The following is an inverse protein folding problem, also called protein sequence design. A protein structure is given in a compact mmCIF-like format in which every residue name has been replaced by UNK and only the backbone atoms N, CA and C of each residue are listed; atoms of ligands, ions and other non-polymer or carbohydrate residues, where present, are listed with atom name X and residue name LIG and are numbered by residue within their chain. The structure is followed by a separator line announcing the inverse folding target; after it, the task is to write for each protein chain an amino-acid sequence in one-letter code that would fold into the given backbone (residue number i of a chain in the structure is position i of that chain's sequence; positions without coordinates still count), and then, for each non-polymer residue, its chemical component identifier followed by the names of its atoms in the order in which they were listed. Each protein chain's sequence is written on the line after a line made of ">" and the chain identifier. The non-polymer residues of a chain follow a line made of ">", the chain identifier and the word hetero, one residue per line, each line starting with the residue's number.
data_IF_231739636788
#
_entry.id   IF_231739636788
#
_cell.length_a   1.000
_cell.length_b   1.000
_cell.length_c   1.000
_cell.angle_alpha   90.00
_cell.angle_beta   90.00
_cell.angle_gamma   90.00
#
_symmetry.space_group_name_H-M   'P 1'
#
loop_
_entity.id
_entity.type
_entity.pdbx_description
1 polymer ?
#
# COMPACT_ATOMS: atom_id res chain seq x y z
N UNK A 1 16.66 -17.13 23.44
CA UNK A 1 15.84 -18.04 22.71
C UNK A 1 16.07 -16.57 21.46
N UNK A 2 15.79 -17.15 20.18
CA UNK A 2 16.16 -16.16 18.81
C UNK A 2 14.71 -15.42 18.17
N UNK A 3 14.61 -14.79 18.48
CA UNK A 3 13.92 -13.27 17.77
C UNK A 3 12.94 -14.32 16.95
N UNK A 4 12.27 -14.50 16.14
CA UNK A 4 11.28 -14.71 14.87
C UNK A 4 10.36 -13.89 14.23
N UNK A 5 10.79 -14.22 12.67
CA UNK A 5 10.41 -12.90 12.23
C UNK A 5 9.48 -12.27 12.55
N UNK A 6 8.18 -12.87 12.63
CA UNK A 6 6.58 -11.96 13.16
C UNK A 6 7.11 -11.40 14.50
N UNK A 7 7.99 -11.93 15.44
CA UNK A 7 8.13 -11.30 16.83
C UNK A 7 8.37 -10.24 16.55
N UNK A 8 9.77 -10.07 15.36
CA UNK A 8 10.68 -8.73 14.90
C UNK A 8 9.63 -7.90 14.39
N UNK A 9 8.75 -8.31 13.40
CA UNK A 9 7.92 -7.25 12.46
C UNK A 9 6.91 -6.40 13.76
N UNK A 10 6.35 -7.16 14.91
CA UNK A 10 5.58 -6.59 15.55
C UNK A 10 6.84 -5.68 16.68
N UNK A 11 7.89 -5.99 16.66
CA UNK A 11 8.56 -4.81 17.78
C UNK A 11 9.53 -3.89 16.81
N UNK A 12 9.09 -3.88 15.65
CA UNK A 12 9.43 -3.04 14.75
C UNK A 12 7.87 -2.10 14.24
N UNK A 13 7.12 -2.37 14.82
CA UNK A 13 5.42 -1.85 14.71
C UNK A 13 5.19 -1.10 16.40
N UNK A 14 5.80 -2.03 17.30
CA UNK A 14 5.73 -1.34 18.01
C UNK A 14 6.62 -0.45 19.02
N UNK A 15 7.93 -0.56 18.55
CA UNK A 15 8.91 0.45 18.67
C UNK A 15 9.37 -0.10 20.03
N UNK A 16 9.49 -1.61 20.29
CA UNK A 16 10.42 -2.59 21.43
C UNK A 16 11.28 -3.08 20.76
N UNK A 17 12.70 -2.17 19.90
CA UNK A 17 13.97 -2.78 19.88
C UNK A 17 13.67 -4.00 18.96
N UNK A 18 13.40 -3.92 17.58
CA UNK A 18 13.38 -5.16 16.52
C UNK A 18 14.83 -5.59 16.68
N UNK A 19 15.28 -6.96 16.60
CA UNK A 19 16.54 -7.40 16.39
C UNK A 19 17.13 -7.18 14.95
N UNK A 20 16.26 -6.34 13.63
CA UNK A 20 16.47 -5.76 12.71
C UNK A 20 15.47 -5.26 11.71
N UNK A 21 15.73 -3.99 11.27
CA UNK A 21 14.53 -3.40 10.66
C UNK A 21 14.65 -4.91 9.75
N UNK A 22 12.73 -4.82 9.53
CA UNK A 22 12.12 -5.54 8.53
C UNK A 22 12.27 -5.08 6.72
N UNK A 23 12.39 -6.04 6.23
CA UNK A 23 12.73 -5.33 4.69
C UNK A 23 12.17 -6.42 3.53
N UNK A 24 11.77 -5.82 2.81
CA UNK A 24 10.65 -6.44 1.43
C UNK A 24 10.70 -6.00 0.07
N UNK A 25 11.18 -6.87 -0.72
CA UNK A 25 11.39 -6.85 -2.07
C UNK A 25 10.29 -7.52 -2.29
N UNK A 26 9.08 -6.32 -3.52
CA UNK A 26 8.15 -6.98 -4.02
C UNK A 26 8.00 -6.84 -5.75
N UNK A 27 8.24 -7.94 -5.94
CA UNK A 27 8.43 -8.47 -7.44
C UNK A 27 7.14 -8.59 -8.34
N UNK A 28 6.57 -7.64 -9.11
CA UNK A 28 5.98 -7.90 -9.77
C UNK A 28 5.76 -8.69 -10.58
N UNK A 29 4.11 -9.28 -10.90
CA UNK A 29 3.98 -10.51 -11.52
C UNK A 29 4.36 -10.45 -13.48
N UNK A 30 4.57 -9.45 -13.93
CA UNK A 30 4.88 -8.96 -15.14
C UNK A 30 7.35 -9.01 -14.76
N UNK A 31 7.38 -8.73 -14.35
CA UNK A 31 9.01 -9.02 -13.73
C UNK A 31 9.38 -10.17 -13.96
N UNK A 32 8.39 -11.14 -13.06
CA UNK A 32 8.49 -12.59 -13.28
C UNK A 32 8.52 -12.88 -14.54
N UNK A 33 7.24 -12.69 -14.98
CA UNK A 33 7.07 -13.15 -16.38
C UNK A 33 8.25 -12.97 -17.34
N UNK A 34 8.73 -11.76 -17.39
CA UNK A 34 9.91 -11.26 -18.01
C UNK A 34 11.33 -11.71 -17.75
N UNK A 35 11.69 -12.05 -16.61
CA UNK A 35 12.85 -12.67 -16.47
C UNK A 35 13.54 -14.51 -15.89
N UNK A 36 11.95 -14.55 -15.80
CA UNK A 36 11.64 -16.16 -15.21
C UNK A 36 12.67 -16.59 -14.39
N UNK A 37 13.47 -17.78 -14.61
CA UNK A 37 14.51 -18.53 -13.96
C UNK A 37 15.65 -17.65 -13.22
N UNK A 38 15.99 -16.80 -14.52
CA UNK A 38 16.74 -15.85 -14.06
C UNK A 38 16.52 -14.63 -12.55
N UNK A 39 15.26 -14.51 -12.67
CA UNK A 39 14.76 -13.92 -11.53
C UNK A 39 14.35 -14.16 -10.49
N UNK A 40 14.75 -15.93 -10.70
CA UNK A 40 14.47 -17.00 -9.49
C UNK A 40 15.86 -17.03 -9.47
N UNK A 41 16.98 -16.97 -9.61
CA UNK A 41 18.28 -17.42 -9.19
C UNK A 41 18.41 -16.31 -8.10
N UNK A 42 18.28 -14.80 -8.68
CA UNK A 42 18.03 -13.83 -7.06
C UNK A 42 17.28 -14.22 -6.32
N UNK A 43 16.23 -14.41 -6.50
CA UNK A 43 15.00 -15.25 -5.14
C UNK A 43 15.97 -15.41 -4.31
N UNK A 44 16.91 -17.20 -4.97
CA UNK A 44 17.26 -18.15 -4.08
C UNK A 44 18.70 -17.59 -3.51
N UNK A 45 18.96 -16.38 -4.30
CA UNK A 45 20.49 -16.02 -3.12
C UNK A 45 20.17 -15.10 -2.16
N UNK A 46 18.89 -14.91 -1.85
CA UNK A 46 18.55 -13.59 -1.11
C UNK A 46 17.69 -13.93 -0.25
N UNK A 47 17.73 -15.47 0.49
CA UNK A 47 16.94 -16.31 1.54
C UNK A 47 16.40 -15.34 2.97
N UNK A 48 17.24 -14.10 3.42
CA UNK A 48 16.92 -13.08 4.45
C UNK A 48 15.53 -12.45 3.73
N UNK A 49 15.60 -12.07 2.43
CA UNK A 49 14.36 -11.03 2.21
C UNK A 49 13.14 -12.23 2.22
N UNK A 50 13.54 -13.38 0.69
CA UNK A 50 12.79 -13.94 0.30
C UNK A 50 12.14 -15.36 1.26
N UNK A 51 12.68 -15.55 2.43
CA UNK A 51 12.50 -16.72 2.87
C UNK A 51 13.36 -18.02 2.26
N UNK A 52 12.35 -19.64 2.28
CA UNK A 52 12.40 -20.50 1.60
C UNK A 52 11.78 -20.55 0.54
N UNK A 53 12.28 -20.57 -0.70
CA UNK A 53 12.24 -20.68 -2.02
C UNK A 53 12.23 -21.90 -2.90
N UNK A 54 11.29 -22.79 -3.65
CA UNK A 54 11.36 -23.65 -4.27
C UNK A 54 11.72 -23.72 -5.45
N UNK A 55 12.34 -23.56 -6.24
CA UNK A 55 12.60 -23.92 -7.29
C UNK A 55 11.57 -24.35 -8.25
N UNK A 56 10.91 -23.68 -9.41
CA UNK A 56 9.76 -24.42 -10.36
C UNK A 56 8.57 -23.88 -9.80
N UNK A 57 8.56 -23.57 -8.18
CA UNK A 57 7.07 -23.55 -7.43
C UNK A 57 6.26 -22.31 -8.05
N UNK A 58 6.75 -21.46 -9.32
CA UNK A 58 5.96 -20.09 -9.70
C UNK A 58 5.76 -20.78 -11.07
N UNK A 59 4.07 -20.44 -11.77
CA UNK A 59 4.07 -20.01 -12.77
C UNK A 59 4.36 -18.91 -13.06
N UNK A 60 5.28 -18.42 -14.38
CA UNK A 60 5.95 -17.58 -14.53
C UNK A 60 4.77 -16.58 -15.73
N UNK A 61 3.44 -17.25 -16.06
CA UNK A 61 2.64 -16.51 -16.98
C UNK A 61 1.23 -16.87 -16.55
N UNK A 62 0.80 -16.90 -15.05
CA UNK A 62 -0.26 -16.87 -14.88
C UNK A 62 -0.86 -16.05 -13.73
N UNK A 63 -1.54 -15.62 -14.84
CA UNK A 63 -2.28 -13.99 -14.54
C UNK A 63 -3.74 -13.81 -14.37
N UNK A 64 -4.21 -13.33 -13.03
CA UNK A 64 -5.82 -13.65 -13.02
C UNK A 64 -6.18 -11.88 -12.40
N UNK A 65 -7.60 -12.20 -12.43
CA UNK A 65 -8.31 -10.96 -12.43
C UNK A 65 -7.78 -9.30 -13.31
N UNK A 66 -8.25 -8.60 -12.39
CA UNK A 66 -7.02 -7.43 -13.25
C UNK A 66 -5.73 -7.15 -13.58
N UNK A 67 -4.75 -8.80 -13.30
CA UNK A 67 -3.44 -8.44 -13.80
C UNK A 67 -3.47 -9.47 -15.10
N UNK A 68 -4.92 -9.62 -15.37
CA UNK A 68 -4.96 -10.23 -16.80
C UNK A 68 -5.34 -8.92 -18.02
N UNK A 69 -4.53 -8.90 -18.94
CA UNK A 69 -4.93 -8.36 -20.10
C UNK A 69 -6.17 -8.04 -20.57
N UNK A 70 -6.55 -7.42 -20.98
CA UNK A 70 -8.04 -7.40 -21.27
C UNK A 70 -9.11 -6.49 -21.01
N UNK A 71 -10.95 -6.36 -20.33
CA UNK A 71 -11.88 -5.82 -19.89
C UNK A 71 -12.18 -6.88 -18.70
N UNK A 72 -11.99 -6.62 -17.83
CA UNK A 72 -13.16 -6.87 -16.74
C UNK A 72 -13.81 -6.41 -15.72
N UNK A 73 -15.06 -6.88 -15.31
CA UNK A 73 -16.07 -5.80 -14.76
C UNK A 73 -16.16 -6.32 -13.08
N UNK A 74 -15.25 -5.78 -12.10
CA UNK A 74 -15.70 -6.09 -10.89
C UNK A 74 -16.60 -6.04 -10.34
N UNK A 75 -17.71 -6.62 -9.13
CA UNK A 75 -18.23 -7.08 -8.32
C UNK A 75 -19.20 -5.64 -7.80
N UNK A 76 -18.60 -4.33 -8.21
CA UNK A 76 -19.18 -2.86 -8.20
C UNK A 76 -19.82 -2.99 -9.38
N UNK A 77 -19.48 -3.44 -10.47
CA UNK A 77 -20.08 -2.97 -11.66
C UNK A 77 -19.28 -2.13 -12.11
N UNK A 78 -17.95 -1.46 -11.61
CA UNK A 78 -16.83 -1.14 -12.17
C UNK A 78 -16.08 -1.44 -13.77
N UNK A 79 -15.83 -1.24 -14.46
CA UNK A 79 -15.21 -1.57 -15.84
C UNK A 79 -14.09 -1.53 -15.70
N UNK A 80 -12.96 -2.18 -15.70
CA UNK A 80 -11.45 -2.40 -15.92
C UNK A 80 -10.77 -2.54 -16.91
N UNK A 81 -9.86 -1.81 -17.10
CA UNK A 81 -9.31 -2.25 -18.08
C UNK A 81 -7.31 -2.58 -18.29
N UNK A 82 -7.13 -3.87 -18.50
CA UNK A 82 -5.78 -4.23 -18.05
C UNK A 82 -5.24 -3.96 -19.68
N UNK A 83 -3.94 -3.17 -20.17
CA UNK A 83 -3.38 -2.98 -21.19
C UNK A 83 -1.83 -4.11 -21.42
N UNK A 84 -1.47 -4.76 -20.35
CA UNK A 84 -0.81 -5.87 -20.33
C UNK A 84 -0.76 -6.75 -19.56
N UNK A 85 -0.82 -7.65 -19.88
CA UNK A 85 -0.82 -8.93 -18.20
C UNK A 85 0.83 -8.96 -17.25
N UNK A 86 0.59 -9.39 -16.13
CA UNK A 86 1.17 -8.38 -14.90
C UNK A 86 0.98 -7.36 -14.00
N UNK A 87 0.77 -6.28 -14.83
CA UNK A 87 0.41 -5.10 -14.42
C UNK A 87 -0.82 -5.21 -14.02
N UNK A 88 -1.24 -4.14 -13.18
CA UNK A 88 -2.35 -3.79 -12.11
C UNK A 88 -3.31 -3.12 -13.76
N UNK A 89 -4.82 -3.34 -13.55
CA UNK A 89 -5.75 -2.66 -14.90
C UNK A 89 -6.04 -1.41 -13.97
N UNK A 90 -6.67 -0.64 -15.17
CA UNK A 90 -7.51 0.61 -14.43
C UNK A 90 -8.95 0.74 -14.96
N UNK A 91 -9.31 1.37 -13.76
CA UNK A 91 -11.04 1.53 -14.21
C UNK A 91 -11.22 2.73 -15.38
N UNK A 92 -11.91 2.20 -16.49
CA UNK A 92 -12.39 2.86 -17.35
C UNK A 92 -14.17 3.24 -17.83
N UNK A 93 -14.74 2.27 -16.79
CA UNK A 93 -16.10 2.51 -16.66
C UNK A 93 -16.97 2.31 -15.68
N UNK A 94 -17.75 3.33 -14.85
CA UNK A 94 -18.16 3.65 -14.02
C UNK A 94 -19.58 3.25 -13.90
N UNK A 95 -20.21 2.55 -13.09
CA UNK A 95 -22.19 2.58 -12.90
C UNK A 95 -22.86 3.60 -12.03
N UNK A 96 -22.16 4.40 -11.58
CA UNK A 96 -22.49 5.88 -11.08
C UNK A 96 -22.14 7.39 -11.68
N UNK A 97 -21.98 7.04 -13.11
CA UNK A 97 -21.32 7.99 -13.84
C UNK A 97 -22.61 9.38 -13.56
N UNK A 98 -23.64 9.01 -13.81
CA UNK A 98 -24.88 10.10 -13.40
C UNK A 98 -25.62 9.71 -12.10
N UNK A 99 -26.19 10.60 -11.05
CA UNK A 99 -27.00 10.58 -9.87
C UNK A 99 -28.23 9.80 -10.57
N UNK A 100 -28.81 9.79 -11.33
CA UNK A 100 -30.04 9.42 -11.78
C UNK A 100 -29.78 7.67 -11.63
N UNK A 101 -28.41 7.02 -11.38
CA UNK A 101 -28.29 5.60 -11.49
C UNK A 101 -28.26 5.08 -10.29
N UNK A 102 -28.16 5.84 -9.21
CA UNK A 102 -27.81 5.88 -7.93
C UNK A 102 -29.78 4.99 -7.02
N UNK A 103 -30.17 5.30 -7.75
CA UNK A 103 -31.59 5.41 -7.06
C UNK A 103 -31.79 4.00 -7.72
N UNK A 104 -31.29 3.08 -8.46
CA UNK A 104 -31.53 1.72 -8.95
C UNK A 104 -30.22 0.92 -8.99
N UNK A 105 -29.10 1.76 -8.29
CA UNK A 105 -28.37 0.77 -7.98
C UNK A 105 -28.09 -0.29 -6.81
N UNK A 106 -27.84 -1.14 -6.74
CA UNK A 106 -27.21 -1.99 -5.42
C UNK A 106 -25.95 -2.22 -5.18
N UNK A 107 -25.50 -2.20 -4.02
CA UNK A 107 -24.13 -2.57 -4.27
C UNK A 107 -24.07 -4.11 -3.74
N UNK A 108 -23.01 -4.93 -4.42
CA UNK A 108 -22.72 -6.34 -4.02
C UNK A 108 -22.72 -6.57 -2.08
N UNK A 109 -23.10 -7.63 -1.88
CA UNK A 109 -22.98 -8.27 -0.61
C UNK A 109 -21.57 -7.95 0.15
N UNK A 110 -21.08 -8.00 1.20
CA UNK A 110 -20.19 -7.66 1.86
C UNK A 110 -19.50 -9.07 1.81
N UNK A 111 -17.96 -8.90 1.29
CA UNK A 111 -16.92 -9.90 1.02
C UNK A 111 -16.29 -10.46 2.66
N UNK A 112 -15.15 -11.14 2.14
CA UNK A 112 -13.94 -11.46 3.37
C UNK A 112 -12.89 -10.88 3.57
N UNK A 113 -13.08 -10.04 2.63
CA UNK A 113 -11.73 -8.89 2.62
C UNK A 113 -11.90 -7.97 1.87
N UNK A 114 -11.31 -7.07 2.27
CA UNK A 114 -10.67 -5.06 1.82
C UNK A 114 -10.37 -5.31 0.27
N UNK A 115 -10.56 -4.53 -0.68
CA UNK A 115 -9.30 -4.93 -1.77
C UNK A 115 -8.58 -3.60 -1.67
N UNK A 116 -7.55 -3.53 -2.74
CA UNK A 116 -7.00 -2.01 -2.41
C UNK A 116 -8.06 -1.37 -3.28
N UNK A 117 -8.02 0.11 -2.79
CA UNK A 117 -9.13 0.97 -3.48
C UNK A 117 -10.26 0.90 -2.69
N UNK A 118 -10.63 0.35 -1.34
CA UNK A 118 -11.68 0.47 -0.65
C UNK A 118 -12.67 1.49 -0.30
N UNK A 119 -11.88 2.83 -0.44
CA UNK A 119 -12.95 4.12 0.77
C UNK A 119 -12.59 5.02 -0.87
N UNK A 120 -11.69 6.15 -0.51
CA UNK A 120 -11.56 7.05 -1.45
C UNK A 120 -11.40 6.55 -3.10
N UNK A 121 -10.58 5.63 -3.52
CA UNK A 121 -10.89 5.17 -4.79
C UNK A 121 -11.77 4.36 -5.08
N UNK A 122 -12.61 3.29 -4.11
CA UNK A 122 -13.99 2.93 -4.34
C UNK A 122 -15.10 4.15 -4.84
N UNK A 123 -15.04 5.32 -4.25
CA UNK A 123 -15.92 6.40 -4.77
C UNK A 123 -15.82 6.89 -6.22
N UNK A 124 -14.36 7.05 -6.33
CA UNK A 124 -14.21 7.48 -8.01
C UNK A 124 -14.51 6.00 -9.19
N UNK A 125 -14.26 5.17 -8.98
CA UNK A 125 -14.08 4.28 -9.48
C UNK A 125 -16.07 3.53 -9.67
N UNK A 126 -16.57 4.47 -8.69
CA UNK A 126 -18.32 4.20 -9.02
C UNK A 126 -18.53 5.45 -9.76
N UNK A 127 -18.05 6.21 -9.33
CA UNK A 127 -18.50 7.81 -9.72
C UNK A 127 -17.83 8.09 -10.82
N UNK A 128 -17.08 7.80 -11.77
CA UNK A 128 -15.55 8.81 -12.09
C UNK A 128 -14.71 9.72 -11.44
N UNK A 129 -13.67 10.05 -11.47
CA UNK A 129 -12.61 10.58 -10.85
C UNK A 129 -13.18 12.30 -11.00
N UNK A 130 -13.47 12.75 -12.61
CA UNK A 130 -13.76 14.38 -12.72
C UNK A 130 -14.95 14.63 -12.14
N UNK A 131 -15.98 13.75 -12.13
CA UNK A 131 -17.17 13.31 -11.84
C UNK A 131 -17.24 13.80 -9.67
N UNK A 132 -16.24 12.96 -9.20
CA UNK A 132 -16.67 12.85 -7.77
C UNK A 132 -15.37 14.47 -7.24
N UNK A 133 -14.65 14.83 -7.71
CA UNK A 133 -14.04 15.77 -7.81
C UNK A 133 -14.87 17.45 -7.60
N UNK A 134 -15.68 17.09 -8.96
CA UNK A 134 -16.98 18.41 -8.88
C UNK A 134 -17.83 18.38 -7.53
N UNK A 135 -18.25 16.77 -7.19
CA UNK A 135 -18.94 16.71 -6.26
C UNK A 135 -18.60 16.95 -4.77
N UNK A 136 -17.14 16.75 -4.80
CA UNK A 136 -16.74 17.71 -3.49
C UNK A 136 -16.96 18.79 -3.45
N UNK A 137 -16.92 19.85 -4.18
CA UNK A 137 -16.86 20.95 -4.08
C UNK A 137 -18.93 21.83 -4.29
N UNK A 138 -19.49 20.74 -5.08
CA UNK A 138 -21.11 21.04 -4.99
C UNK A 138 -21.76 20.58 -4.00
N UNK A 139 -20.97 19.74 -3.50
CA UNK A 139 -21.98 18.88 -2.14
C UNK A 139 -23.12 18.77 -2.60
N UNK A 140 -24.04 17.82 -3.74
CA UNK A 140 -24.82 17.51 -4.18
C UNK A 140 -25.40 15.94 -2.48
N UNK A 141 -26.52 16.20 -2.56
CA UNK A 141 -26.76 15.50 -1.28
C UNK A 141 -26.58 13.49 -1.83
N UNK A 142 -26.44 13.43 -3.10
CA UNK A 142 -26.36 11.87 -3.20
C UNK A 142 -24.58 11.70 -2.84
N UNK A 143 -23.90 12.51 -2.40
CA UNK A 143 -22.33 12.61 -2.37
C UNK A 143 -22.48 11.48 -1.05
N UNK A 144 -23.35 12.06 -0.04
CA UNK A 144 -23.32 11.45 1.14
C UNK A 144 -23.81 10.29 1.04
N UNK A 145 -24.82 9.97 0.51
CA UNK A 145 -25.26 8.69 0.07
C UNK A 145 -24.25 7.50 -0.31
N UNK A 146 -23.39 8.00 -1.45
CA UNK A 146 -22.32 7.61 -1.77
C UNK A 146 -21.44 7.31 -0.94
N UNK A 147 -21.05 7.84 -0.23
CA UNK A 147 -19.99 7.86 0.59
C UNK A 147 -20.48 6.62 1.80
N UNK A 148 -21.78 7.03 2.43
CA UNK A 148 -22.38 6.27 3.34
C UNK A 148 -22.76 4.73 2.97
N UNK A 149 -22.77 4.84 1.93
CA UNK A 149 -23.12 3.25 0.99
C UNK A 149 -21.79 2.32 0.81
N UNK A 150 -20.70 3.29 0.82
CA UNK A 150 -19.28 2.36 0.34
C UNK A 150 -18.87 2.06 2.02
N UNK A 151 -18.99 3.28 2.84
CA UNK A 151 -18.49 2.99 4.32
C UNK A 151 -19.33 1.78 4.56
N UNK A 152 -20.74 1.29 5.02
CA UNK A 152 -21.41 0.91 5.66
C UNK A 152 -20.75 -0.86 4.99
N UNK A 153 -20.99 -1.44 3.74
CA UNK A 153 -20.35 -1.97 2.81
C UNK A 153 -19.21 -2.26 3.92
N UNK A 154 -17.52 -1.49 3.96
CA UNK A 154 -16.77 -1.78 4.68
C UNK A 154 -16.79 -2.02 5.95
N UNK A 155 -17.74 -1.51 6.71
CA UNK A 155 -17.70 -1.74 8.12
C UNK A 155 -18.49 -3.34 7.81
N UNK A 156 -19.27 -3.38 7.33
CA UNK A 156 -19.58 -5.32 7.71
C UNK A 156 -18.08 -6.12 7.05
N UNK A 157 -17.36 -5.65 6.20
CA UNK A 157 -16.23 -6.83 5.98
C UNK A 157 -15.29 -6.52 6.70
N UNK A 158 -15.38 -5.32 7.48
CA UNK A 158 -14.12 -4.79 8.53
C UNK A 158 -14.76 -5.51 9.89
N UNK A 159 -15.98 -5.64 10.08
CA UNK A 159 -16.27 -6.75 11.38
C UNK A 159 -16.26 -7.99 11.37
N UNK A 160 -16.14 -8.53 9.91
CA UNK A 160 -15.94 -10.16 9.72
C UNK A 160 -14.50 -10.53 10.09
N UNK A 161 -13.79 -9.17 9.45
CA UNK A 161 -12.03 -9.49 9.64
C UNK A 161 -11.75 -9.23 11.09
N UNK A 162 -12.03 -8.59 11.91
CA UNK A 162 -11.90 -8.21 13.38
C UNK A 162 -12.32 -9.89 14.31
N UNK A 163 -13.35 -10.32 13.56
CA UNK A 163 -14.01 -11.66 14.41
C UNK A 163 -13.20 -12.78 14.31
N UNK A 164 -12.01 -13.02 13.51
CA UNK A 164 -11.05 -13.90 13.45
C UNK A 164 -9.77 -13.33 14.19
N UNK A 165 -9.95 -11.80 15.30
CA UNK A 165 -8.77 -11.56 16.18
C UNK A 165 -7.79 -11.59 15.13
N UNK A 166 -7.35 -10.99 14.50
CA UNK A 166 -6.05 -10.51 13.74
C UNK A 166 -5.07 -9.82 14.49
N UNK A 167 -3.88 -10.08 14.37
CA UNK A 167 -2.76 -8.79 15.41
C UNK A 167 -2.99 -7.67 14.60
N UNK A 168 -2.85 -7.85 13.15
CA UNK A 168 -2.84 -7.05 12.20
C UNK A 168 -3.84 -7.15 10.83
N UNK A 169 -4.22 -5.76 10.32
CA UNK A 169 -5.45 -5.75 9.01
C UNK A 169 -4.56 -4.92 8.33
N UNK A 170 -4.30 -5.69 7.21
CA UNK A 170 -4.03 -4.60 5.95
C UNK A 170 -4.95 -3.64 5.33
N UNK A 171 -4.72 -2.50 4.53
CA UNK A 171 -5.43 -1.91 3.76
C UNK A 171 -4.67 -0.44 2.82
N UNK A 172 -5.57 -0.77 1.82
CA UNK A 172 -4.62 0.32 0.89
C UNK A 172 -5.40 1.08 -0.25
N UNK A 173 -5.90 2.06 -0.12
CA UNK A 173 -6.33 2.81 -0.67
C UNK A 173 -5.00 4.52 -0.99
N UNK A 174 -5.28 4.68 -2.27
CA UNK A 174 -4.38 5.76 -3.15
C UNK A 174 -4.97 6.88 -2.99
N UNK A 175 -4.22 7.87 -1.89
CA UNK A 175 -4.70 9.44 -1.54
C UNK A 175 -4.15 10.30 -1.75
N UNK A 176 -2.83 9.95 -2.65
CA UNK A 176 -2.28 11.05 -3.10
C UNK A 176 -2.30 10.82 -4.90
N UNK A 177 -1.81 12.43 -5.37
CA UNK A 177 -1.20 12.02 -6.66
C UNK A 177 0.54 12.21 -6.49
N UNK A 178 0.85 12.68 -8.02
CA UNK A 178 2.54 12.69 -7.68
C UNK A 178 3.17 13.63 -6.83
N UNK A 179 2.42 14.65 -6.36
CA UNK A 179 2.99 16.27 -5.72
C UNK A 179 2.06 16.81 -4.74
N UNK A 180 0.50 16.50 -4.60
CA UNK A 180 -0.24 16.73 -3.93
C UNK A 180 -1.55 15.92 -3.95
N UNK A 181 -2.19 16.25 -2.42
CA UNK A 181 -3.86 15.18 -2.70
C UNK A 181 -4.49 15.33 -3.59
N UNK A 182 -5.08 14.56 -4.18
CA UNK A 182 -6.63 14.91 -5.40
C UNK A 182 -7.44 16.27 -4.45
N UNK A 183 -7.83 15.83 -3.35
CA UNK A 183 -8.62 16.96 -2.89
C UNK A 183 -7.99 17.37 -1.55
N UNK A 184 -8.45 18.86 -1.36
CA UNK A 184 -7.59 19.64 -0.36
C UNK A 184 -7.75 18.75 1.03
N UNK A 185 -6.70 19.25 1.23
CA UNK A 185 -6.71 18.46 3.38
C UNK A 185 -8.34 18.62 4.34
N UNK A 186 -8.95 19.70 4.16
CA UNK A 186 -10.40 20.16 4.73
C UNK A 186 -11.10 19.65 3.72
N UNK A 187 -11.38 19.08 2.53
CA UNK A 187 -12.29 17.93 1.91
C UNK A 187 -12.01 16.70 2.45
N UNK A 188 -10.87 16.35 2.71
CA UNK A 188 -10.56 14.85 3.30
C UNK A 188 -11.01 14.90 4.93
N UNK A 189 -10.72 16.12 5.70
CA UNK A 189 -11.14 15.97 6.64
C UNK A 189 -12.65 15.69 7.41
N UNK A 190 -13.42 16.21 5.89
CA UNK A 190 -14.90 16.56 5.90
C UNK A 190 -15.26 15.19 5.54
N UNK A 191 -15.00 14.68 4.40
CA UNK A 191 -15.41 13.53 3.46
C UNK A 191 -15.22 12.07 4.34
N UNK A 192 -13.53 11.91 4.76
CA UNK A 192 -13.02 10.79 4.39
C UNK A 192 -12.65 10.59 5.35
N UNK A 193 -11.96 11.30 6.16
CA UNK A 193 -11.35 11.13 7.87
C UNK A 193 -12.31 10.27 8.50
N UNK A 194 -13.86 10.71 8.58
CA UNK A 194 -14.72 10.26 9.80
C UNK A 194 -14.42 8.65 9.11
N UNK A 195 -14.66 7.71 7.62
CA UNK A 195 -14.95 6.88 7.23
C UNK A 195 -13.96 5.91 7.73
N UNK A 196 -12.44 6.61 7.73
CA UNK A 196 -11.50 6.11 7.86
C UNK A 196 -11.01 5.42 9.36
N UNK A 197 -11.53 6.40 10.21
CA UNK A 197 -11.55 6.76 11.98
C UNK A 197 -12.16 5.53 12.25
N UNK A 198 -14.01 5.27 11.40
CA UNK A 198 -14.61 4.38 11.87
C UNK A 198 -14.28 2.92 11.21
N UNK A 199 -13.66 2.93 10.56
CA UNK A 199 -13.31 1.81 9.58
C UNK A 199 -11.77 1.07 10.46
N UNK A 200 -11.00 2.16 10.95
CA UNK A 200 -9.69 1.84 11.51
C UNK A 200 -9.56 1.35 13.11
N UNK A 201 -10.58 2.16 13.44
CA UNK A 201 -11.32 2.18 15.10
C UNK A 201 -11.72 1.07 15.10
N UNK A 202 -12.68 0.36 14.76
CA UNK A 202 -13.33 -1.13 14.59
C UNK A 202 -12.37 -1.72 15.19
N UNK A 203 -11.06 -1.69 14.17
CA UNK A 203 -9.88 -2.70 13.96
C UNK A 203 -9.15 -2.16 15.28
N UNK A 204 -8.78 -1.40 15.64
CA UNK A 204 -8.21 -0.43 16.84
C UNK A 204 -8.40 -1.08 18.45
N UNK A 205 -10.56 -1.08 18.52
CA UNK A 205 -10.37 -1.82 19.08
C UNK A 205 -11.09 -2.86 19.68
N UNK A 206 -10.95 -3.70 18.33
CA UNK A 206 -9.88 -5.36 18.77
C UNK A 206 -8.89 -5.94 18.79
N UNK A 207 -8.45 -4.69 19.09
CA UNK A 207 -6.74 -5.23 19.47
C UNK A 207 -5.86 -5.30 18.03
N UNK A 208 -5.99 -4.68 17.32
CA UNK A 208 -5.40 -5.25 15.63
C UNK A 208 -4.75 -4.02 15.47
N UNK A 209 -3.24 -4.04 15.49
CA UNK A 209 -2.46 -3.01 14.31
C UNK A 209 -3.03 -2.79 12.71
N UNK A 210 -3.13 -1.54 12.35
CA UNK A 210 -3.27 -0.76 11.11
C UNK A 210 -2.45 -0.52 10.02
N UNK A 211 -2.28 -1.93 9.43
CA UNK A 211 -1.57 -1.07 8.42
C UNK A 211 -2.10 -0.48 7.16
N UNK A 212 -1.69 1.08 6.78
CA UNK A 212 -2.41 1.54 5.72
C UNK A 212 -1.35 1.84 4.37
N UNK A 213 -1.61 1.63 3.18
CA UNK A 213 -1.01 1.81 2.08
C UNK A 213 -1.30 2.54 1.14
N UNK A 214 -0.97 4.04 1.08
CA UNK A 214 -1.02 4.70 -0.14
C UNK A 214 0.04 5.43 -1.18
N UNK A 215 -0.23 5.22 -2.34
CA UNK A 215 0.25 5.57 -3.40
C UNK A 215 0.03 7.29 -3.36
N UNK A 216 1.07 8.20 -4.08
CA UNK A 216 1.22 9.44 -4.26
C UNK A 216 1.55 9.86 -2.80
N UNK A 217 1.51 11.55 -2.98
CA UNK A 217 1.65 12.62 -2.00
C UNK A 217 0.88 12.54 -1.09
N UNK A 218 0.67 12.21 0.42
CA UNK A 218 -0.66 12.14 1.38
C UNK A 218 0.54 13.33 2.50
N UNK A 219 1.74 14.08 2.90
CA UNK A 219 2.37 14.59 3.59
C UNK A 219 1.20 15.45 4.52
N UNK A 220 0.15 15.76 4.03
CA UNK A 220 -0.81 17.10 4.84
C UNK A 220 -1.52 16.19 5.77
N UNK A 221 -1.63 15.09 5.43
CA UNK A 221 -2.97 14.00 6.06
C UNK A 221 -2.48 13.16 6.69
N UNK A 222 -1.11 12.71 6.68
CA UNK A 222 -0.12 11.59 7.78
C UNK A 222 -0.58 11.56 9.47
N UNK A 223 -0.98 13.05 9.76
CA UNK A 223 -1.77 13.11 10.72
C UNK A 223 -2.69 12.83 11.44
N UNK A 224 -3.52 13.03 10.27
CA UNK A 224 -4.76 12.62 10.28
C UNK A 224 -5.17 11.29 10.43
N UNK A 225 -4.38 10.26 9.35
CA UNK A 225 -4.12 9.20 9.41
C UNK A 225 -3.80 8.00 10.61
N UNK A 226 -2.74 8.90 11.31
CA UNK A 226 -2.54 8.13 12.96
C UNK A 226 -3.32 8.32 13.75
N UNK A 227 -4.17 9.43 14.15
CA UNK A 227 -5.17 9.78 14.37
C UNK A 227 -6.54 8.99 14.51
N UNK A 228 -6.69 8.22 13.01
CA UNK A 228 -7.47 7.96 12.90
C UNK A 228 -7.49 6.00 13.19
N UNK A 229 -6.17 5.76 13.41
CA UNK A 229 -5.45 4.36 13.92
C UNK A 229 -4.44 3.66 13.54
N UNK A 230 -3.84 3.97 12.39
CA UNK A 230 -2.80 4.17 11.71
C UNK A 230 -1.93 3.39 12.89
N UNK A 231 -1.33 2.29 12.47
CA UNK A 231 0.20 2.13 12.81
C UNK A 231 1.12 1.58 12.24
N UNK A 232 0.82 1.19 11.17
CA UNK A 232 2.17 0.92 10.13
C UNK A 232 1.00 2.03 8.73
N UNK A 233 2.36 2.97 8.21
CA UNK A 233 2.34 4.04 6.82
C UNK A 233 3.00 2.84 5.82
N UNK A 234 2.77 2.84 4.80
CA UNK A 234 3.23 2.82 3.69
C UNK A 234 3.57 3.99 2.63
N UNK A 235 3.99 4.75 2.63
CA UNK A 235 4.41 5.87 2.13
C UNK A 235 5.05 6.12 0.80
N UNK A 236 5.01 6.38 -0.62
CA UNK A 236 6.03 6.67 -1.26
C UNK A 236 7.63 7.73 -1.13
N UNK A 237 8.56 7.29 -0.57
CA UNK A 237 9.37 8.52 -0.66
C UNK A 237 9.74 9.26 -2.00
N UNK A 238 9.32 8.69 -2.96
CA UNK A 238 9.79 9.86 -4.17
C UNK A 238 8.50 10.96 -4.09
N UNK A 239 7.12 10.74 -3.74
CA UNK A 239 6.04 11.63 -3.74
C UNK A 239 6.28 12.79 -2.57
N UNK A 240 6.69 11.91 -1.20
CA UNK A 240 6.35 12.25 -0.03
C UNK A 240 7.48 13.69 0.25
N UNK A 241 8.68 12.66 -0.35
CA UNK A 241 10.35 13.30 0.02
C UNK A 241 10.64 12.73 1.68
N UNK A 242 11.80 12.61 1.93
CA UNK A 242 12.61 11.73 2.91
C UNK A 242 12.14 12.89 4.70
N UNK A 243 12.75 14.28 3.97
CA UNK A 243 12.72 15.28 5.32
C UNK A 243 11.08 15.88 5.63
N UNK A 244 10.00 14.94 4.96
CA UNK A 244 8.70 15.81 5.44
C UNK A 244 7.99 14.20 6.06
N UNK A 245 8.50 13.24 5.63
CA UNK A 245 8.22 11.62 6.28
C UNK A 245 8.84 11.64 7.62
N UNK A 246 10.63 12.25 7.46
CA UNK A 246 11.14 12.33 8.82
C UNK A 246 10.04 13.03 10.16
N UNK A 247 9.91 14.15 9.20
CA UNK A 247 8.48 15.46 10.51
C UNK A 247 7.59 14.43 10.64
N UNK A 248 6.53 14.02 9.79
CA UNK A 248 5.59 13.64 9.88
C UNK A 248 5.46 12.39 10.68
N UNK A 249 6.62 11.68 10.26
CA UNK A 249 6.28 9.85 11.01
C UNK A 249 7.55 9.76 11.85
N UNK A 250 8.43 10.03 12.09
CA UNK A 250 9.14 9.47 12.77
C UNK A 250 9.00 9.23 14.43
N UNK A 251 8.92 7.99 15.16
CA UNK A 251 8.95 8.12 16.51
C UNK A 251 7.39 8.44 16.72
N UNK A 252 6.19 8.42 15.55
CA UNK A 252 4.69 8.85 15.99
C UNK A 252 4.28 7.42 15.42
N UNK A 253 4.38 6.66 14.49
CA UNK A 253 3.83 5.72 13.68
C UNK A 253 4.90 4.74 12.68
N UNK A 254 5.30 3.40 12.76
CA UNK A 254 6.04 2.72 12.03
C UNK A 254 6.15 3.31 10.68
N UNK A 255 7.12 3.37 9.89
CA UNK A 255 7.25 3.46 8.22
C UNK A 255 7.32 2.33 7.88
N UNK A 256 6.48 1.27 6.97
CA UNK A 256 7.32 0.51 5.87
C UNK A 256 7.92 1.63 4.79
N UNK A 257 8.31 1.89 4.18
CA UNK A 257 9.14 2.92 3.78
C UNK A 257 8.92 2.41 2.16
N UNK A 258 7.88 2.78 0.98
CA UNK A 258 8.49 2.37 -0.18
C UNK A 258 9.43 3.17 -0.69
N UNK A 259 10.82 2.43 -0.84
CA UNK A 259 11.92 3.36 -1.56
C UNK A 259 11.46 3.72 -2.96
N UNK A 260 12.83 4.34 -3.81
CA UNK A 260 11.96 5.20 -4.88
C UNK A 260 12.30 4.14 -5.77
N UNK A 261 11.09 3.36 -6.57
CA UNK A 261 10.57 2.63 -7.21
C UNK A 261 11.20 3.31 -8.94
N UNK A 262 11.05 4.66 -9.01
CA UNK A 262 11.10 5.43 -10.50
C UNK A 262 12.56 5.39 -10.18
N UNK A 263 13.51 5.29 -9.02
CA UNK A 263 15.15 5.34 -9.35
C UNK A 263 15.73 4.24 -9.88
N UNK A 264 14.73 3.08 -9.46
CA UNK A 264 15.46 1.65 -9.94
C UNK A 264 15.73 1.10 -11.26
N UNK A 265 15.36 1.77 -12.23
CA UNK A 265 15.91 1.67 -13.80
C UNK A 265 16.78 2.21 -13.87
N UNK A 266 17.01 3.36 -13.40
CA UNK A 266 18.06 4.19 -14.23
C UNK A 266 19.34 4.45 -13.36
N UNK A 267 19.36 3.79 -11.93
CA UNK A 267 20.68 4.11 -11.16
C UNK A 267 21.55 3.30 -10.92
N UNK A 268 22.42 3.53 -10.67
CA UNK A 268 23.69 2.94 -10.72
C UNK A 268 23.77 1.69 -8.60
N UNK A 269 24.05 0.76 -8.92
CA UNK A 269 24.21 0.44 -7.30
C UNK A 269 24.85 1.01 -6.10
N UNK A 270 25.59 2.08 -6.42
CA UNK A 270 25.80 3.34 -5.59
C UNK A 270 24.75 4.00 -5.05
N UNK A 271 24.16 4.23 -6.57
CA UNK A 271 22.69 5.60 -5.86
C UNK A 271 22.24 4.62 -4.96
N UNK A 272 21.27 3.52 -4.96
CA UNK A 272 20.77 2.50 -4.50
C UNK A 272 21.44 2.51 -2.99
N UNK A 273 22.65 2.26 -2.99
CA UNK A 273 23.09 2.09 -1.60
C UNK A 273 23.25 3.14 -0.87
N UNK A 274 23.46 4.70 -1.62
CA UNK A 274 23.19 5.92 -0.81
C UNK A 274 21.61 5.95 -0.34
N UNK A 275 20.63 5.78 -1.48
CA UNK A 275 19.33 6.13 -1.13
C UNK A 275 18.73 5.31 0.19
N UNK A 276 18.98 3.65 0.27
CA UNK A 276 18.61 3.10 1.42
C UNK A 276 19.75 3.68 2.49
N UNK A 277 20.65 3.72 2.42
CA UNK A 277 21.38 4.63 3.82
C UNK A 277 20.83 5.74 4.02
N UNK A 278 20.56 6.42 3.59
CA UNK A 278 19.90 8.41 3.56
C UNK A 278 18.30 8.04 4.60
N UNK A 279 17.40 6.89 3.94
CA UNK A 279 16.52 6.86 4.18
C UNK A 279 16.69 5.84 5.76
N UNK A 280 17.59 5.15 6.21
CA UNK A 280 17.96 4.33 7.35
C UNK A 280 18.26 4.94 8.38
N UNK A 281 19.46 6.06 7.98
CA UNK A 281 20.21 6.95 8.98
C UNK A 281 18.73 8.23 9.55
N UNK A 282 18.05 8.85 8.51
CA UNK A 282 17.30 9.74 8.63
C UNK A 282 16.02 9.59 9.08
N UNK A 283 15.84 8.13 9.37
CA UNK A 283 14.36 7.69 9.48
C UNK A 283 14.58 6.84 10.78
N UNK A 284 15.01 5.66 10.38
CA UNK A 284 15.55 4.64 11.05
C UNK A 284 15.60 4.91 12.89
N UNK A 285 15.22 4.03 13.98
CA UNK A 285 16.09 4.15 15.63
C UNK A 285 16.07 2.67 16.27
N UNK A 286 17.55 2.60 16.65
CA UNK A 286 17.04 1.63 17.44
C UNK A 286 15.85 1.06 18.09
N UNK A 287 15.06 1.73 18.40
CA UNK A 287 13.80 1.67 18.83
C UNK A 287 12.81 1.04 18.05
N UNK A 288 13.10 1.05 16.84
CA UNK A 288 11.77 0.38 15.68
C UNK A 288 11.03 1.56 15.01
N UNK A 289 10.39 1.32 14.28
CA UNK A 289 9.31 2.42 13.89
C UNK A 289 9.95 2.66 12.31
N UNK A 290 10.76 1.98 11.70
CA UNK A 290 11.37 1.98 10.26
C UNK A 290 11.47 0.27 9.80
N UNK A 291 10.72 -0.19 8.43
CA UNK A 291 10.82 -1.23 7.29
C UNK A 291 10.60 -0.78 6.30
N UNK A 292 11.62 -1.71 4.94
CA UNK A 292 11.73 -0.81 4.22
C UNK A 292 11.21 -2.13 2.82
N UNK A 293 10.22 -1.36 2.15
CA UNK A 293 9.77 -2.38 0.57
C UNK A 293 10.11 -1.63 -0.20
N UNK A 294 10.95 -2.12 -1.44
CA UNK A 294 11.36 -2.47 -2.82
C UNK A 294 10.56 -2.65 -3.63
N UNK A 295 9.63 -2.14 -4.21
CA UNK A 295 8.63 -2.50 -5.28
C UNK A 295 9.58 -2.47 -6.42
N UNK A 296 9.38 -3.59 -7.37
CA UNK A 296 10.49 -3.89 -8.25
C UNK A 296 9.54 -4.24 -9.88
N UNK A 297 9.41 -2.91 -10.84
CA UNK A 297 8.30 -2.93 -11.88
C UNK A 297 9.56 -3.94 -12.91
N UNK A 298 8.96 -3.94 -14.15
CA UNK A 298 9.40 -5.00 -15.19
C UNK A 298 10.65 -4.44 -16.10
N UNK A 299 11.01 -3.10 -15.57
CA UNK A 299 11.49 -2.29 -16.30
C UNK A 299 13.06 -2.20 -15.67
N UNK A 300 13.04 -2.32 -14.36
CA UNK A 300 14.21 -2.73 -13.67
C UNK A 300 15.20 -3.68 -13.64
N UNK A 301 16.26 -3.71 -14.21
CA UNK A 301 17.24 -4.59 -14.55
C UNK A 301 17.66 -5.18 -13.64
N UNK A 302 18.21 -6.81 -13.87
CA UNK A 302 18.79 -7.89 -13.34
C UNK A 302 19.47 -7.57 -12.26
N UNK A 303 20.63 -6.86 -12.54
CA UNK A 303 21.72 -6.03 -11.80
C UNK A 303 20.94 -5.12 -10.72
N UNK A 304 20.11 -4.40 -11.08
CA UNK A 304 19.68 -3.48 -10.03
C UNK A 304 18.93 -3.91 -9.24
N UNK A 305 18.04 -4.97 -9.25
CA UNK A 305 17.85 -5.82 -8.70
C UNK A 305 18.43 -6.95 -7.57
N UNK A 306 19.31 -7.43 -8.17
CA UNK A 306 20.69 -7.64 -7.05
C UNK A 306 20.78 -6.88 -6.30
N UNK A 307 21.35 -5.77 -6.39
CA UNK A 307 22.22 -4.60 -6.22
C UNK A 307 21.21 -4.01 -4.83
N UNK A 308 19.65 -3.81 -5.10
CA UNK A 308 19.08 -4.07 -3.82
C UNK A 308 18.58 -4.85 -3.25
N UNK A 309 18.63 -6.26 -3.20
CA UNK A 309 18.41 -7.01 -2.74
C UNK A 309 19.85 -6.98 -1.29
N UNK A 310 21.20 -7.12 -2.08
CA UNK A 310 22.08 -6.74 -1.19
C UNK A 310 22.53 -5.48 -0.05
N UNK A 311 21.61 -4.90 -1.03
CA UNK A 311 22.03 -3.29 0.12
C UNK A 311 20.68 -3.40 1.32
N UNK A 312 19.83 -4.18 0.85
CA UNK A 312 18.80 -4.37 2.15
C UNK A 312 19.35 -4.91 3.17
N UNK A 313 19.73 -6.42 2.54
CA UNK A 313 20.61 -7.48 3.16
C UNK A 313 21.72 -6.68 4.77
N UNK A 314 22.11 -5.77 3.69
CA UNK A 314 23.31 -4.75 4.46
C UNK A 314 22.31 -3.71 5.68
N UNK A 315 21.87 -3.09 4.83
CA UNK A 315 20.99 -2.13 6.06
C UNK A 315 20.04 -2.54 6.89
N UNK A 316 19.19 -3.57 6.86
CA UNK A 316 18.99 -4.85 7.64
C UNK A 316 19.05 -4.26 9.11
N UNK A 317 20.80 -4.73 9.18
CA UNK A 317 21.36 -4.55 10.22
C UNK A 317 22.05 -3.87 10.62
N UNK A 318 21.43 -2.34 10.31
CA UNK A 318 22.05 -0.89 10.64
C UNK A 318 22.12 -0.68 12.06
N UNK A 319 21.17 -0.75 12.96
CA UNK A 319 21.03 -0.49 14.11
C UNK A 319 20.96 -2.18 15.00
N UNK A 320 21.66 -3.38 14.29
CA UNK A 320 22.13 -4.13 15.42
C UNK A 320 23.23 -4.08 16.29
N UNK A 321 23.37 -4.31 17.06
CA UNK A 321 24.72 -4.46 18.34
C UNK A 321 25.83 -4.91 17.30
N UNK A 322 27.22 -4.33 17.11
CA UNK A 322 28.29 -5.55 16.97
C UNK A 322 28.28 -6.26 17.99
#
# INVERSE_FOLDING_TARGET
>A
MSVTHEENYFRAIEFRRPAWIPVRVSLMPATWSKYREALEEIVLRHPRIFGEYQRGSRNFDEFQGTYREGVHVDEWGCVWKNVQDGLNGIVIGHPLESWDMLENYTPPEPGESLKHGFMFQRLYYLRGFENLMLDFIEEPPQLHKLIDMVLSYNLAVTQRIVSRKPRLVHFGDDLGMQDRLPISPQHFRKYLKPCYAKIFGMCRDAGAHVYFHSDGHIVEIIGDLIECGVTVINPQIRANGLDALVKECKGKVCVDLDLDRQLFPFCTPKDIDDHVREAVVKLGSKEGGLMLLAEVEPDVPLENIEAICQTLEKYMLYYTEA
#
